data_IF_731400976103
#
_entry.id   IF_731400976103
#
_cell.length_a   1.000
_cell.length_b   1.000
_cell.length_c   1.000
_cell.angle_alpha   90.00
_cell.angle_beta   90.00
_cell.angle_gamma   90.00
#
_symmetry.space_group_name_H-M   'P 1'
#
loop_
_entity.id
_entity.type
_entity.pdbx_description
1 polymer ?
#
# COMPACT_ATOMS: atom_id res chain seq x y z
N UNK A 1 -40.02 13.86 4.21
CA UNK A 1 -39.29 12.50 4.25
C UNK A 1 -39.00 11.81 5.14
N UNK A 2 -39.32 10.52 4.55
CA UNK A 2 -39.71 9.12 6.09
C UNK A 2 -38.20 9.45 6.40
N UNK A 3 -37.83 8.96 7.63
CA UNK A 3 -36.41 8.44 8.31
C UNK A 3 -36.13 7.36 7.88
N UNK A 4 -36.78 6.63 7.29
CA UNK A 4 -36.09 5.34 6.73
C UNK A 4 -35.04 5.54 5.45
N UNK A 5 -36.01 6.41 4.54
CA UNK A 5 -35.52 6.78 3.61
C UNK A 5 -33.96 7.56 3.48
N UNK A 6 -34.19 8.50 4.82
CA UNK A 6 -32.73 9.52 5.17
C UNK A 6 -31.94 8.34 5.59
N UNK A 7 -32.34 7.39 6.93
CA UNK A 7 -30.78 6.32 6.68
C UNK A 7 -30.64 5.42 5.66
N UNK A 8 -31.42 5.14 4.73
CA UNK A 8 -31.00 4.43 3.59
C UNK A 8 -30.27 5.08 2.33
N UNK A 9 -30.12 6.55 2.77
CA UNK A 9 -29.08 7.18 1.91
C UNK A 9 -27.89 7.60 2.74
N UNK A 10 -27.96 7.87 3.58
CA UNK A 10 -27.10 7.68 4.74
C UNK A 10 -25.96 6.40 4.66
N UNK A 11 -26.72 4.98 4.77
CA UNK A 11 -25.87 3.68 4.66
C UNK A 11 -24.93 4.10 2.74
N UNK A 12 -25.94 4.37 2.34
CA UNK A 12 -25.25 4.22 0.74
C UNK A 12 -24.12 5.16 0.45
N UNK A 13 -24.20 6.43 1.00
CA UNK A 13 -23.02 7.35 1.69
C UNK A 13 -21.68 6.86 2.12
N UNK A 14 -22.16 6.01 3.28
CA UNK A 14 -20.97 5.89 3.80
C UNK A 14 -20.20 4.25 3.19
N UNK A 15 -21.28 3.30 2.33
CA UNK A 15 -20.42 2.54 1.36
C UNK A 15 -19.71 3.58 0.73
N UNK A 16 -19.51 4.02 -0.56
CA UNK A 16 -19.24 5.02 -1.22
C UNK A 16 -18.02 5.74 -0.44
N UNK A 17 -18.14 5.86 0.83
CA UNK A 17 -16.57 6.57 1.29
C UNK A 17 -15.85 5.57 2.07
N UNK A 18 -16.32 4.39 2.49
CA UNK A 18 -15.74 3.72 2.42
C UNK A 18 -14.81 2.66 1.17
N UNK A 19 -15.24 2.55 0.07
CA UNK A 19 -14.61 2.31 -1.08
C UNK A 19 -13.91 3.10 -1.82
N UNK A 20 -14.32 4.64 -1.80
CA UNK A 20 -12.84 5.63 -1.79
C UNK A 20 -11.77 6.13 -0.82
N UNK A 21 -12.24 5.37 0.49
CA UNK A 21 -10.78 5.33 1.52
C UNK A 21 -10.01 4.24 1.18
N UNK A 22 -10.71 2.64 0.76
CA UNK A 22 -9.78 1.65 0.17
C UNK A 22 -9.03 2.13 -1.03
N UNK A 23 -9.72 2.58 -2.00
CA UNK A 23 -9.29 3.20 -3.21
C UNK A 23 -7.95 4.05 -2.74
N UNK A 24 -8.08 4.63 -2.23
CA UNK A 24 -7.20 5.87 -1.95
C UNK A 24 -5.91 5.73 -0.74
N UNK A 25 -6.18 4.49 -0.05
CA UNK A 25 -5.17 3.77 0.67
C UNK A 25 -4.35 2.95 -0.13
N UNK A 26 -4.78 2.16 -1.21
CA UNK A 26 -3.95 1.26 -2.57
C UNK A 26 -3.15 2.11 -3.16
N UNK A 27 -4.22 3.64 -3.83
CA UNK A 27 -3.09 4.45 -4.27
C UNK A 27 -1.97 5.10 -3.52
N UNK A 28 -2.35 5.31 -2.64
CA UNK A 28 -1.03 5.57 -1.72
C UNK A 28 0.02 5.32 -1.46
N UNK A 29 -0.38 3.85 -1.00
CA UNK A 29 0.42 2.52 -0.76
C UNK A 29 1.73 2.36 -1.94
N UNK A 30 0.79 2.66 -3.01
CA UNK A 30 1.54 1.95 -4.42
C UNK A 30 3.08 2.60 -4.72
N UNK A 31 2.61 3.96 -4.47
CA UNK A 31 4.55 4.56 -4.76
C UNK A 31 5.18 4.66 -3.99
N UNK A 32 5.10 4.42 -2.79
CA UNK A 32 5.74 3.84 -1.54
C UNK A 32 6.38 2.36 -1.27
N UNK A 33 5.62 1.40 -1.91
CA UNK A 33 5.94 0.57 -1.90
C UNK A 33 7.39 0.98 -3.08
N UNK A 34 6.33 0.85 -4.20
CA UNK A 34 7.07 1.07 -5.21
C UNK A 34 8.96 1.73 -4.77
N UNK A 35 8.52 2.53 -3.97
CA UNK A 35 10.05 3.40 -3.51
C UNK A 35 10.84 2.41 -2.71
N UNK A 36 10.11 1.62 -1.66
CA UNK A 36 11.18 0.96 -0.99
C UNK A 36 11.46 -0.56 -1.89
N UNK A 37 10.89 -0.76 -2.58
CA UNK A 37 11.30 -2.13 -3.91
C UNK A 37 12.33 -1.68 -4.71
N UNK A 38 12.44 -0.35 -5.51
CA UNK A 38 13.76 0.49 -5.55
C UNK A 38 14.75 0.43 -5.00
N UNK A 39 14.90 1.07 -3.73
CA UNK A 39 15.78 0.90 -2.99
C UNK A 39 16.56 -0.31 -2.76
N UNK A 40 15.47 -1.45 -2.52
CA UNK A 40 16.38 -2.69 -2.34
C UNK A 40 16.94 -3.40 -3.22
N UNK A 41 16.23 -2.99 -4.07
CA UNK A 41 16.93 -3.28 -5.55
C UNK A 41 18.48 -2.72 -6.11
N UNK A 42 18.37 -1.69 -5.49
CA UNK A 42 19.80 -0.85 -5.34
C UNK A 42 20.72 -1.20 -4.72
N UNK A 43 20.32 -1.71 -3.43
CA UNK A 43 21.30 -2.03 -2.61
C UNK A 43 21.61 -3.29 -2.66
N UNK A 44 21.04 -4.56 -3.09
CA UNK A 44 21.04 -5.74 -3.76
C UNK A 44 22.09 -5.49 -4.53
N UNK A 45 21.95 -4.45 -5.41
CA UNK A 45 22.94 -4.60 -7.00
C UNK A 45 25.01 -4.24 -6.69
N UNK A 46 24.42 -3.24 -5.42
CA UNK A 46 26.05 -2.43 -4.39
C UNK A 46 26.32 -3.57 -3.45
N UNK A 47 25.41 -5.01 -3.24
CA UNK A 47 25.71 -5.66 -2.49
C UNK A 47 26.07 -7.19 -3.45
N UNK A 48 26.42 -6.85 -4.49
CA UNK A 48 26.55 -8.10 -5.65
C UNK A 48 25.22 -9.45 -5.24
N UNK A 49 23.90 -8.78 -4.26
CA UNK A 49 23.00 -10.04 -3.79
C UNK A 49 22.03 -10.26 -4.78
N UNK A 50 21.10 -11.31 -4.68
CA UNK A 50 19.80 -11.44 -5.73
C UNK A 50 18.82 -10.39 -5.81
N UNK A 51 18.05 -9.60 -6.73
CA UNK A 51 17.01 -8.79 -7.03
C UNK A 51 15.89 -9.22 -6.10
N UNK A 52 15.28 -8.34 -5.35
CA UNK A 52 14.15 -8.87 -4.30
C UNK A 52 12.82 -8.75 -5.14
N UNK A 53 12.14 -9.42 -5.54
CA UNK A 53 10.92 -10.02 -5.97
C UNK A 53 9.78 -8.79 -5.33
N UNK A 54 8.91 -7.95 -6.48
CA UNK A 54 7.75 -6.90 -6.58
C UNK A 54 6.64 -7.41 -5.34
N UNK A 55 7.23 -6.24 -4.19
CA UNK A 55 6.49 -6.13 -2.83
C UNK A 55 5.09 -5.99 -3.30
N UNK A 56 4.16 -6.77 -2.30
CA UNK A 56 2.43 -6.79 -2.53
C UNK A 56 1.76 -6.13 -1.89
N UNK A 57 2.46 -5.44 -0.58
CA UNK A 57 2.49 -4.38 0.42
C UNK A 57 3.75 -3.85 1.32
N UNK A 58 3.46 -2.78 1.43
CA UNK A 58 4.29 -2.14 2.35
C UNK A 58 5.11 -2.83 3.10
N UNK A 59 4.74 -3.57 4.14
CA UNK A 59 5.19 -4.60 5.36
C UNK A 59 6.30 -5.56 4.54
N UNK A 60 5.47 -6.57 3.55
CA UNK A 60 7.00 -6.86 2.65
C UNK A 60 8.53 -5.78 1.76
N UNK A 61 7.66 -4.60 1.27
CA UNK A 61 8.52 -3.78 0.80
C UNK A 61 9.37 -3.43 1.73
N UNK A 62 9.71 -3.20 3.22
CA UNK A 62 10.28 -2.85 4.32
C UNK A 62 10.87 -3.76 5.22
N UNK A 63 10.53 -5.45 5.02
CA UNK A 63 11.38 -6.30 5.09
C UNK A 63 12.82 -6.70 4.47
N UNK A 64 11.88 -6.76 3.03
CA UNK A 64 13.31 -6.70 1.54
C UNK A 64 14.16 -5.83 2.25
N UNK A 65 13.25 -4.37 2.43
CA UNK A 65 14.86 -3.47 2.57
C UNK A 65 15.79 -3.85 3.33
N UNK A 66 15.10 -4.52 4.58
CA UNK A 66 16.08 -4.75 5.95
C UNK A 66 16.96 -5.45 6.01
N UNK A 67 16.49 -6.59 5.08
CA UNK A 67 17.25 -7.79 4.80
C UNK A 67 18.83 -7.38 3.81
N UNK A 68 18.56 -6.22 3.55
CA UNK A 68 19.92 -5.68 2.67
C UNK A 68 20.12 -4.53 3.04
N UNK A 69 19.54 -3.92 4.63
CA UNK A 69 20.70 -2.68 5.46
C UNK A 69 22.30 -3.69 6.15
N UNK A 70 23.05 -2.91 6.43
CA UNK A 70 24.32 -3.59 6.78
C UNK A 70 23.83 -3.38 8.65
N UNK A 71 24.15 -4.28 9.27
CA UNK A 71 23.86 -4.20 10.86
C UNK A 71 24.12 -2.95 11.51
#
# INVERSE_FOLDING_TARGET
MSLKNALKNWRSKVKNLETRIAKLETKHSDPVIKAFHELACKLAREQELPEPSKPKDLSIALVQLADYLPD
#
